data_IF_595013259984
#
_entry.id   IF_595013259984
#
_cell.length_a   1.000
_cell.length_b   1.000
_cell.length_c   1.000
_cell.angle_alpha   90.00
_cell.angle_beta   90.00
_cell.angle_gamma   90.00
#
_symmetry.space_group_name_H-M   'P 1'
#
loop_
_entity.id
_entity.type
_entity.pdbx_description
1 polymer ?
#
# COMPACT_ATOMS: atom_id res chain seq x y z
N UNK A 1 -3.30 -21.10 10.35
CA UNK A 1 -4.83 -20.19 11.22
C UNK A 1 -5.12 -18.87 10.27
N UNK A 2 -6.14 -18.82 9.88
CA UNK A 2 -6.67 -17.60 8.91
C UNK A 2 -6.38 -16.63 10.26
N UNK A 3 -5.69 -15.53 8.72
CA UNK A 3 -5.97 -13.77 9.14
C UNK A 3 -6.16 -12.42 7.94
N UNK A 4 -6.26 -11.82 8.09
CA UNK A 4 -6.71 -10.89 7.14
C UNK A 4 -5.10 -9.69 6.94
N UNK A 5 -5.11 -9.49 5.73
CA UNK A 5 -4.01 -8.44 5.89
C UNK A 5 -4.68 -6.98 4.57
N UNK A 6 -5.84 -7.15 4.49
CA UNK A 6 -6.51 -5.47 4.27
C UNK A 6 -7.81 -6.06 4.62
N UNK A 7 -8.30 -5.05 4.91
CA UNK A 7 -10.03 -4.74 5.19
C UNK A 7 -10.72 -3.77 5.22
N UNK A 8 -11.69 -3.27 3.81
CA UNK A 8 -11.57 -2.10 3.70
C UNK A 8 -13.25 -2.21 3.57
N UNK A 9 -13.88 -0.75 3.58
CA UNK A 9 -15.80 -0.98 3.52
C UNK A 9 -15.59 0.00 1.68
N UNK A 10 -16.51 -0.82 0.97
CA UNK A 10 -16.97 0.08 -0.56
C UNK A 10 -18.90 -0.15 -0.47
N UNK A 11 -19.53 0.77 0.07
CA UNK A 11 -20.89 0.75 0.26
C UNK A 11 -21.48 0.18 0.88
N UNK A 12 -22.06 -1.15 0.70
CA UNK A 12 -22.73 -1.75 1.70
C UNK A 12 -21.93 -3.62 1.55
N UNK A 13 -20.45 -3.65 1.30
CA UNK A 13 -19.57 -4.60 1.28
C UNK A 13 -18.19 -4.18 1.71
N UNK A 14 -17.63 -5.33 2.29
CA UNK A 14 -16.55 -5.40 2.82
C UNK A 14 -15.47 -5.52 1.76
N UNK A 15 -14.65 -5.56 1.26
CA UNK A 15 -13.59 -5.67 0.60
C UNK A 15 -12.51 -6.34 1.26
N UNK A 16 -12.26 -7.62 1.43
CA UNK A 16 -11.72 -8.38 2.02
C UNK A 16 -10.16 -9.00 1.71
N UNK A 17 -8.77 -8.97 2.30
CA UNK A 17 -7.81 -9.57 1.35
C UNK A 17 -7.31 -10.52 2.47
N UNK A 18 -6.58 -11.53 2.50
CA UNK A 18 -6.09 -12.53 3.51
C UNK A 18 -5.25 -13.56 3.40
N UNK A 19 -5.45 -14.61 4.70
CA UNK A 19 -5.43 -16.09 4.23
C UNK A 19 -6.14 -16.96 4.81
N UNK A 20 -6.48 -18.25 4.54
CA UNK A 20 -7.20 -18.97 5.14
C UNK A 20 -6.01 -20.18 5.82
N UNK A 21 -7.01 -20.86 6.49
CA UNK A 21 -6.16 -21.84 7.66
C UNK A 21 -4.85 -22.66 7.07
N UNK A 22 -4.86 -22.79 5.29
CA UNK A 22 -4.27 -23.60 4.51
C UNK A 22 -2.90 -22.56 4.01
N UNK A 23 -3.15 -21.08 4.22
CA UNK A 23 -1.96 -20.01 3.70
C UNK A 23 -2.61 -19.97 2.73
N UNK A 24 -3.44 -20.68 2.15
CA UNK A 24 -4.28 -19.44 0.55
C UNK A 24 -4.49 -18.67 0.28
N UNK A 25 -4.46 -17.39 -0.59
CA UNK A 25 -4.81 -16.25 -0.41
C UNK A 25 -6.36 -15.81 -0.62
N UNK A 26 -6.89 -14.90 0.19
CA UNK A 26 -8.23 -14.68 -0.05
C UNK A 26 -8.29 -13.35 -1.11
N UNK A 27 -9.32 -13.18 -1.67
CA UNK A 27 -9.43 -11.56 -2.01
C UNK A 27 -11.56 -11.66 -2.34
N UNK A 28 -12.01 -11.25 -1.10
CA UNK A 28 -13.55 -11.40 -1.25
C UNK A 28 -14.03 -10.05 -1.24
N UNK A 29 -15.03 -10.00 -1.98
CA UNK A 29 -15.99 -8.46 -2.19
C UNK A 29 -17.18 -9.23 -1.04
N UNK A 30 -17.73 -9.18 -0.19
CA UNK A 30 -18.63 -9.76 1.45
C UNK A 30 -19.68 -8.47 1.54
N UNK A 31 -20.64 -8.72 1.09
CA UNK A 31 -22.17 -7.95 1.39
C UNK A 31 -22.07 -8.31 2.87
N UNK A 32 -21.78 -7.62 3.66
CA UNK A 32 -22.53 -7.10 5.20
C UNK A 32 -23.49 -6.83 5.42
N UNK A 33 -23.80 -7.85 6.32
CA UNK A 33 -25.17 -7.20 7.58
C UNK A 33 -24.26 -6.73 9.18
N UNK A 34 -24.62 -5.92 8.94
CA UNK A 34 -24.53 -5.14 10.66
C UNK A 34 -25.73 -5.25 11.41
N UNK A 35 -25.16 -5.65 12.61
CA UNK A 35 -25.63 -5.65 14.20
C UNK A 35 -26.10 -4.63 14.69
N UNK A 36 -26.99 -4.31 15.42
CA UNK A 36 -26.68 -3.09 16.64
C UNK A 36 -27.51 -4.06 17.57
N UNK A 37 -27.92 -3.06 19.12
CA UNK A 37 -28.18 -3.53 20.20
C UNK A 37 -29.16 -2.61 20.87
N UNK A 38 -30.78 -2.84 20.55
CA UNK A 38 -31.54 -1.82 21.02
C UNK A 38 -31.99 -2.62 22.45
N UNK A 39 -32.01 -1.46 23.35
CA UNK A 39 -32.56 -1.60 24.87
C UNK A 39 -34.15 -1.68 24.53
N UNK A 40 -34.34 -3.22 25.45
CA UNK A 40 -35.27 -3.95 25.91
C UNK A 40 -35.95 -3.87 27.35
N UNK A 41 -37.36 -3.66 27.36
CA UNK A 41 -38.01 -3.86 29.05
C UNK A 41 -37.58 -5.25 29.34
N UNK A 42 -37.86 -6.42 28.79
CA UNK A 42 -37.67 -7.87 29.17
C UNK A 42 -36.47 -8.11 29.06
N UNK A 43 -36.32 -9.33 29.98
CA UNK A 43 -35.62 -9.86 30.68
C UNK A 43 -34.51 -10.36 28.95
N UNK A 44 -33.56 -10.35 29.20
CA UNK A 44 -32.38 -10.62 27.95
C UNK A 44 -31.37 -11.04 28.49
N UNK A 45 -30.56 -12.47 27.85
CA UNK A 45 -29.53 -12.94 27.63
C UNK A 45 -28.16 -12.16 27.58
N UNK A 46 -28.72 -10.99 27.06
CA UNK A 46 -28.08 -10.18 26.21
C UNK A 46 -27.68 -8.37 27.21
N UNK A 47 -26.99 -8.16 27.56
CA UNK A 47 -26.68 -6.96 28.32
C UNK A 47 -26.19 -5.54 27.64
N UNK A 48 -26.05 -4.60 27.70
CA UNK A 48 -25.09 -3.46 27.29
C UNK A 48 -23.76 -3.47 28.34
N UNK A 49 -23.29 -2.58 27.92
CA UNK A 49 -22.07 -2.27 29.11
C UNK A 49 -22.19 -1.52 30.64
N UNK A 50 -23.66 -1.04 30.08
CA UNK A 50 -24.45 -0.40 31.66
C UNK A 50 -25.17 -1.40 32.54
N UNK A 51 -25.15 -3.02 32.18
CA UNK A 51 -26.39 -3.77 32.49
C UNK A 51 -27.66 -3.92 32.25
N UNK A 52 -27.82 -2.62 31.10
CA UNK A 52 -29.37 -2.59 30.60
C UNK A 52 -29.37 -3.99 29.49
N UNK A 53 -30.77 -4.31 29.72
CA UNK A 53 -31.11 -5.48 28.73
C UNK A 53 -31.22 -4.72 27.32
N UNK A 54 -31.02 -5.66 26.37
CA UNK A 54 -30.80 -5.31 25.26
C UNK A 54 -31.08 -6.31 23.65
N UNK A 55 -31.52 -6.42 22.96
CA UNK A 55 -31.96 -7.03 21.63
C UNK A 55 -30.92 -6.61 20.72
N UNK A 56 -30.50 -7.75 20.07
CA UNK A 56 -29.59 -7.82 18.63
C UNK A 56 -30.78 -7.22 17.61
N UNK A 57 -30.33 -6.46 16.74
CA UNK A 57 -31.35 -6.01 15.44
C UNK A 57 -30.35 -6.36 14.31
N UNK A 58 -30.34 -7.03 13.84
CA UNK A 58 -29.56 -7.03 11.71
C UNK A 58 -30.36 -6.53 10.97
N UNK A 59 -29.62 -5.77 10.40
CA UNK A 59 -29.82 -5.05 9.23
C UNK A 59 -29.56 -5.35 8.04
N UNK A 60 -30.13 -5.35 6.91
CA UNK A 60 -29.90 -5.77 5.22
C UNK A 60 -28.86 -4.93 4.57
N UNK A 61 -28.63 -3.97 5.27
CA UNK A 61 -27.48 -2.93 4.40
C UNK A 61 -26.64 -1.93 5.97
N UNK A 62 -25.46 -1.42 5.80
CA UNK A 62 -25.21 -0.72 6.94
C UNK A 62 -26.00 0.59 6.48
N UNK A 63 -26.03 0.99 5.15
CA UNK A 63 -27.31 1.91 4.87
C UNK A 63 -28.01 2.10 6.07
N UNK A 64 -29.28 0.95 6.31
CA UNK A 64 -30.70 0.98 6.87
C UNK A 64 -30.07 1.12 8.66
N UNK A 65 -28.81 0.18 9.00
CA UNK A 65 -28.34 0.71 9.83
C UNK A 65 -27.86 2.11 10.65
N UNK A 66 -27.40 2.80 9.68
CA UNK A 66 -27.05 4.10 9.88
C UNK A 66 -28.48 4.47 9.66
N UNK A 67 -29.32 4.57 9.49
CA UNK A 67 -30.27 5.41 9.47
C UNK A 67 -31.64 5.12 10.54
N UNK A 68 -31.77 3.49 11.29
CA UNK A 68 -31.76 3.67 12.33
C UNK A 68 -31.09 4.46 13.54
N UNK A 69 -30.17 4.24 13.70
CA UNK A 69 -29.23 4.77 14.77
C UNK A 69 -29.40 6.70 14.32
N UNK A 70 -29.73 7.13 13.67
CA UNK A 70 -30.18 8.59 13.43
C UNK A 70 -31.45 8.64 13.40
N UNK A 71 -32.45 7.70 13.70
CA UNK A 71 -33.83 7.96 14.23
C UNK A 71 -34.03 7.98 15.74
N UNK A 72 -33.20 7.60 16.38
CA UNK A 72 -33.16 7.91 17.81
C UNK A 72 -31.69 8.16 18.32
N UNK A 73 -31.01 9.26 17.35
CA UNK A 73 -30.53 10.01 17.88
C UNK A 73 -30.94 11.37 19.11
N UNK A 74 -30.28 11.05 20.29
CA UNK A 74 -30.96 12.36 21.27
C UNK A 74 -32.34 11.71 21.80
N UNK A 75 -32.77 10.25 21.37
CA UNK A 75 -33.89 10.12 22.27
C UNK A 75 -32.86 9.97 23.86
N UNK A 76 -34.03 10.12 24.91
CA UNK A 76 -34.05 10.27 25.75
C UNK A 76 -34.47 8.84 26.16
N UNK A 77 -33.52 7.64 27.34
CA UNK A 77 -33.40 6.63 27.66
C UNK A 77 -33.91 5.28 26.53
N UNK A 78 -33.40 5.58 25.16
CA UNK A 78 -33.16 4.89 23.96
C UNK A 78 -32.20 5.14 23.69
N UNK A 79 -31.04 4.29 23.98
CA UNK A 79 -29.62 4.56 23.75
C UNK A 79 -29.19 2.96 22.51
N UNK A 80 -29.01 3.66 21.17
CA UNK A 80 -28.78 2.63 20.68
C UNK A 80 -27.28 1.71 20.68
N UNK A 81 -26.48 0.66 21.16
CA UNK A 81 -25.64 0.02 21.26
C UNK A 81 -24.75 -0.74 20.38
N UNK A 82 -23.27 -1.12 20.47
CA UNK A 82 -23.17 -1.33 19.03
C UNK A 82 -21.78 -0.64 18.62
N UNK A 83 -20.96 -1.05 17.49
CA UNK A 83 -20.58 -0.04 16.64
C UNK A 83 -20.67 -0.17 15.15
N UNK A 84 -20.87 1.38 15.28
CA UNK A 84 -21.56 1.52 13.80
C UNK A 84 -19.61 1.99 12.50
N UNK A 85 -18.25 1.17 13.05
CA UNK A 85 -17.42 0.65 12.62
C UNK A 85 -17.82 -0.57 11.92
N UNK A 86 -17.87 -0.70 10.96
CA UNK A 86 -18.69 -2.20 10.43
C UNK A 86 -17.26 -2.75 9.83
N UNK A 87 -15.71 -2.29 9.33
CA UNK A 87 -14.82 -2.85 9.63
C UNK A 87 -14.60 -3.33 10.81
N UNK A 88 -14.69 -2.94 11.57
CA UNK A 88 -13.99 -3.32 12.90
C UNK A 88 -15.20 -4.91 13.57
N UNK A 89 -16.44 -4.49 13.17
CA UNK A 89 -17.58 -5.49 13.38
C UNK A 89 -17.39 -7.05 12.75
N UNK A 90 -16.94 -6.54 11.00
CA UNK A 90 -16.61 -8.08 10.68
C UNK A 90 -15.01 -8.77 10.91
N UNK A 91 -14.62 -7.80 11.63
CA UNK A 91 -13.13 -8.63 11.99
C UNK A 91 -13.81 -8.98 12.64
N UNK A 92 -14.37 -8.39 14.04
CA UNK A 92 -14.71 -9.25 15.66
C UNK A 92 -15.61 -10.39 14.99
N UNK A 93 -16.60 -10.23 14.11
CA UNK A 93 -17.28 -11.31 13.95
C UNK A 93 -16.70 -12.86 12.98
N UNK A 94 -15.76 -12.17 12.14
CA UNK A 94 -14.86 -13.17 11.58
C UNK A 94 -14.12 -14.06 12.58
N UNK A 95 -13.01 -13.72 13.14
CA UNK A 95 -12.22 -13.66 14.10
C UNK A 95 -12.46 -13.33 15.82
N UNK A 96 -13.17 -14.38 16.05
CA UNK A 96 -13.96 -13.64 17.56
C UNK A 96 -12.99 -14.68 18.71
N UNK A 97 -11.37 -14.99 18.28
CA UNK A 97 -10.58 -15.29 18.85
C UNK A 97 -9.37 -14.25 18.23
N UNK A 98 -8.38 -14.55 19.21
CA UNK A 98 -6.91 -14.07 19.28
C UNK A 98 -6.40 -14.18 17.46
N UNK A 99 -6.22 -13.19 16.69
CA UNK A 99 -5.73 -13.26 15.17
C UNK A 99 -4.01 -13.89 15.06
N UNK A 100 -3.58 -14.83 15.17
CA UNK A 100 -1.75 -15.08 14.67
C UNK A 100 -2.03 -15.12 12.90
N UNK A 101 -0.87 -14.04 13.07
CA UNK A 101 -0.37 -13.88 11.37
C UNK A 101 1.10 -14.65 11.13
N UNK A 102 1.11 -15.27 9.83
CA UNK A 102 2.08 -15.92 9.25
C UNK A 102 2.75 -14.91 8.26
N UNK A 103 4.59 -14.44 8.70
CA UNK A 103 4.55 -13.51 8.11
C UNK A 103 5.87 -14.07 6.75
N UNK A 104 5.61 -15.33 6.68
CA UNK A 104 5.77 -16.42 5.46
C UNK A 104 5.29 -16.16 4.30
N UNK A 105 3.35 -16.09 4.71
CA UNK A 105 2.89 -15.84 3.53
C UNK A 105 2.76 -14.42 2.93
N UNK A 106 2.72 -13.45 3.68
CA UNK A 106 2.85 -12.12 3.95
C UNK A 106 3.48 -11.22 2.29
N UNK A 107 2.86 -10.87 0.99
CA UNK A 107 3.83 -10.37 0.92
C UNK A 107 4.39 -9.08 0.49
N UNK A 108 5.48 -8.99 1.33
CA UNK A 108 5.86 -7.40 1.01
C UNK A 108 7.03 -7.30 -0.10
N UNK A 109 6.22 -6.06 -1.14
CA UNK A 109 6.85 -5.67 -1.84
C UNK A 109 7.46 -4.57 -1.38
N UNK A 110 9.22 -4.45 -2.34
CA UNK A 110 9.97 -3.11 -1.99
C UNK A 110 9.83 -2.38 -3.43
N UNK A 111 9.79 -1.42 -3.81
CA UNK A 111 9.20 -0.69 -4.92
C UNK A 111 9.76 0.89 -5.33
N UNK A 112 10.59 1.00 -6.33
CA UNK A 112 11.44 2.38 -6.84
C UNK A 112 11.12 2.14 -7.72
N UNK A 113 11.10 3.25 -8.30
CA UNK A 113 11.17 4.15 -9.50
C UNK A 113 12.36 5.39 -10.03
N UNK A 114 12.75 5.29 -10.84
CA UNK A 114 13.33 6.41 -11.59
C UNK A 114 12.70 7.05 -12.66
N UNK A 115 12.92 8.46 -12.41
CA UNK A 115 12.31 9.53 -13.09
C UNK A 115 13.52 9.95 -14.17
N UNK A 116 13.40 10.28 -15.56
CA UNK A 116 14.40 11.09 -16.22
C UNK A 116 14.08 12.57 -15.83
N UNK A 117 14.64 13.92 -15.41
CA UNK A 117 14.81 14.83 -15.39
C UNK A 117 16.17 15.45 -15.90
N UNK A 118 16.10 16.42 -16.82
CA UNK A 118 17.00 16.89 -17.18
C UNK A 118 17.57 18.10 -16.59
N UNK A 119 16.67 18.58 -15.73
CA UNK A 119 16.41 19.94 -15.19
C UNK A 119 15.73 20.25 -13.49
N UNK A 120 16.31 20.29 -12.93
CA UNK A 120 15.44 20.26 -11.19
C UNK A 120 14.74 18.85 -10.83
N UNK A 121 14.30 18.61 -9.42
CA UNK A 121 13.51 17.78 -9.12
C UNK A 121 12.21 17.79 -9.59
N UNK A 122 12.01 16.39 -9.80
CA UNK A 122 10.45 15.89 -10.30
C UNK A 122 9.26 16.61 -9.21
N UNK A 123 8.13 16.87 -9.59
CA UNK A 123 7.00 16.70 -8.36
C UNK A 123 6.21 15.41 -8.92
N UNK A 124 6.14 15.09 -8.26
CA UNK A 124 4.77 14.18 -8.09
C UNK A 124 3.49 14.54 -8.99
N UNK A 125 3.09 15.86 -8.58
CA UNK A 125 1.71 16.62 -8.88
C UNK A 125 2.18 16.79 -10.13
N UNK A 126 2.96 17.27 -10.50
CA UNK A 126 2.93 17.37 -12.50
C UNK A 126 2.89 16.40 -12.90
N UNK A 127 4.21 15.45 -12.81
CA UNK A 127 4.61 14.07 -13.12
C UNK A 127 4.80 14.14 -14.59
N UNK A 128 5.45 15.44 -14.58
CA UNK A 128 5.55 15.82 -16.23
C UNK A 128 6.95 15.05 -16.95
N UNK A 129 7.76 14.14 -16.13
CA UNK A 129 8.76 13.69 -17.05
C UNK A 129 8.46 12.38 -16.94
N UNK A 130 9.52 11.75 -18.11
CA UNK A 130 9.17 9.47 -17.95
C UNK A 130 9.83 8.99 -17.15
N UNK A 131 9.11 7.54 -16.73
CA UNK A 131 9.34 6.82 -15.81
C UNK A 131 10.48 6.12 -16.76
N UNK A 132 11.62 5.87 -16.37
CA UNK A 132 12.64 5.36 -17.07
C UNK A 132 12.70 3.94 -16.36
N UNK A 133 12.69 3.88 -15.19
CA UNK A 133 13.24 2.53 -14.69
C UNK A 133 11.53 2.72 -13.38
N UNK A 134 11.18 1.05 -13.40
CA UNK A 134 10.58 0.35 -12.24
C UNK A 134 11.39 -0.71 -11.72
N UNK A 135 11.46 -0.85 -10.40
CA UNK A 135 11.90 -2.07 -9.89
C UNK A 135 11.35 -2.30 -8.56
N UNK A 136 11.05 -3.80 -8.61
CA UNK A 136 10.68 -4.36 -7.83
C UNK A 136 11.20 -5.86 -7.03
N UNK A 137 11.11 -5.76 -5.73
CA UNK A 137 11.38 -6.95 -5.28
C UNK A 137 10.60 -7.71 -4.16
N UNK A 138 10.56 -9.07 -4.23
CA UNK A 138 9.24 -9.33 -3.27
C UNK A 138 10.20 -10.31 -2.40
N UNK A 139 9.58 -10.49 -1.10
CA UNK A 139 9.45 -10.68 0.20
C UNK A 139 9.56 -12.14 -0.28
N UNK A 140 8.77 -12.95 -1.17
CA UNK A 140 8.82 -14.45 -1.45
C UNK A 140 9.16 -14.49 -2.72
N UNK A 141 10.37 -13.66 -2.98
CA UNK A 141 11.19 -13.91 -4.37
C UNK A 141 12.20 -14.01 -4.29
N UNK A 142 13.66 -14.55 -4.95
CA UNK A 142 14.73 -13.93 -5.26
C UNK A 142 15.20 -13.40 -6.12
N UNK A 143 14.67 -12.83 -6.82
CA UNK A 143 13.81 -12.22 -8.27
C UNK A 143 13.70 -11.05 -8.52
N UNK A 144 15.07 -9.83 -8.68
CA UNK A 144 14.55 -8.29 -8.92
C UNK A 144 13.58 -8.19 -10.45
N UNK A 145 12.42 -7.84 -10.16
CA UNK A 145 11.92 -7.35 -11.19
C UNK A 145 11.60 -6.33 -11.68
N UNK A 146 12.64 -6.16 -12.96
CA UNK A 146 13.28 -4.60 -13.45
C UNK A 146 12.46 -4.36 -15.18
N UNK A 147 11.72 -3.47 -15.02
CA UNK A 147 11.74 -2.40 -16.16
C UNK A 147 12.64 -1.28 -16.15
N UNK A 148 13.22 -1.51 -17.90
CA UNK A 148 14.00 -0.26 -18.52
C UNK A 148 13.77 0.27 -20.09
N UNK A 149 14.48 1.00 -20.32
CA UNK A 149 14.38 1.43 -22.07
C UNK A 149 15.62 1.63 -22.53
N UNK A 150 16.37 0.84 -21.85
CA UNK A 150 17.63 0.59 -22.59
C UNK A 150 17.78 -1.13 -22.59
N UNK A 151 19.46 -1.19 -23.18
CA UNK A 151 19.62 -2.98 -22.88
C UNK A 151 20.47 -3.00 -21.74
N UNK A 152 20.12 -4.18 -21.18
CA UNK A 152 20.83 -4.56 -20.03
C UNK A 152 21.87 -5.88 -20.72
N UNK A 153 22.47 -6.33 -19.59
CA UNK A 153 23.54 -7.79 -19.75
C UNK A 153 23.41 -8.05 -18.45
N UNK A 154 23.12 -9.54 -18.06
CA UNK A 154 23.27 -9.75 -16.85
C UNK A 154 24.47 -10.45 -16.81
N UNK A 155 25.43 -10.80 -17.75
CA UNK A 155 26.67 -11.55 -17.51
C UNK A 155 27.41 -10.25 -16.96
N UNK A 156 27.31 -8.61 -17.07
CA UNK A 156 28.16 -7.73 -16.73
C UNK A 156 27.65 -6.76 -15.86
N UNK A 157 26.56 -7.59 -14.66
CA UNK A 157 26.25 -6.96 -13.74
C UNK A 157 27.19 -6.96 -12.55
N UNK A 158 27.50 -5.67 -11.97
CA UNK A 158 29.00 -5.77 -11.01
C UNK A 158 28.46 -5.98 -9.92
N UNK A 159 27.21 -5.70 -9.46
CA UNK A 159 26.80 -5.71 -8.02
C UNK A 159 26.68 -7.38 -7.78
N UNK A 160 27.08 -6.98 -6.67
CA UNK A 160 26.82 -8.70 -5.40
C UNK A 160 25.50 -9.09 -5.04
N UNK A 161 24.51 -9.37 -5.81
CA UNK A 161 23.31 -9.39 -5.80
C UNK A 161 23.04 -10.68 -4.68
N UNK A 162 24.35 -11.24 -3.42
CA UNK A 162 24.01 -12.29 -3.13
C UNK A 162 23.14 -13.05 -3.02
N UNK A 163 23.14 -13.69 -4.27
CA UNK A 163 22.46 -15.00 -4.34
C UNK A 163 20.84 -14.94 -5.27
N UNK A 164 20.20 -13.39 -5.64
CA UNK A 164 19.04 -13.14 -6.00
C UNK A 164 19.97 -12.65 -7.31
N UNK A 165 18.87 -12.94 -8.29
CA UNK A 165 19.12 -12.53 -9.65
C UNK A 165 17.70 -11.29 -10.50
N UNK A 166 18.20 -10.94 -11.26
CA UNK A 166 17.80 -9.84 -11.64
C UNK A 166 16.83 -10.49 -13.34
N UNK A 167 15.16 -10.29 -13.20
CA UNK A 167 14.48 -10.27 -14.36
C UNK A 167 14.61 -8.96 -15.04
N UNK A 168 15.20 -8.62 -15.94
CA UNK A 168 15.27 -7.43 -17.01
C UNK A 168 14.00 -7.21 -17.80
N UNK A 169 13.09 -6.80 -18.14
CA UNK A 169 12.45 -6.63 -18.75
C UNK A 169 12.64 -4.70 -19.73
N UNK A 170 13.39 -5.57 -20.52
CA UNK A 170 13.38 -4.66 -21.64
C UNK A 170 11.93 -3.49 -22.11
N UNK A 171 12.33 -2.13 -22.77
CA UNK A 171 10.76 -1.95 -23.01
C UNK A 171 11.38 -0.38 -24.55
N UNK A 172 10.62 -0.37 -25.46
CA UNK A 172 11.40 0.21 -26.27
C UNK A 172 10.67 2.31 -26.14
N UNK A 173 9.44 2.47 -25.12
CA UNK A 173 9.08 3.45 -24.60
C UNK A 173 8.29 3.25 -23.34
N UNK A 174 8.38 4.27 -22.62
CA UNK A 174 7.54 4.37 -21.47
C UNK A 174 6.75 3.93 -21.51
N UNK A 175 5.40 4.61 -22.57
CA UNK A 175 4.14 3.52 -22.41
C UNK A 175 4.12 2.07 -22.59
N UNK A 176 5.14 1.57 -23.46
CA UNK A 176 5.55 -0.13 -22.93
C UNK A 176 5.85 -0.46 -21.99
N UNK A 177 6.57 0.32 -21.29
CA UNK A 177 7.49 -0.25 -19.50
C UNK A 177 6.03 0.22 -18.92
N UNK A 178 5.54 1.13 -18.95
CA UNK A 178 4.08 1.33 -17.49
C UNK A 178 3.00 -0.06 -18.10
N UNK A 179 2.89 -0.62 -19.65
CA UNK A 179 1.82 -1.47 -19.58
C UNK A 179 2.27 -2.82 -19.26
N UNK A 180 3.70 -3.18 -19.33
CA UNK A 180 3.99 -4.13 -18.65
C UNK A 180 4.00 -4.22 -17.44
N UNK A 181 4.77 -2.94 -16.75
CA UNK A 181 4.67 -3.34 -14.81
C UNK A 181 3.49 -3.50 -14.76
N UNK A 182 2.45 -2.55 -15.61
CA UNK A 182 0.48 -2.90 -15.02
C UNK A 182 0.64 -4.50 -15.18
N UNK A 183 0.37 -4.78 -16.36
CA UNK A 183 0.21 -6.43 -16.29
C UNK A 183 1.00 -7.14 -15.52
N UNK A 184 1.88 -7.09 -14.77
CA UNK A 184 2.53 -8.00 -14.35
C UNK A 184 2.15 -7.66 -12.68
N UNK A 185 1.81 -6.12 -12.68
CA UNK A 185 1.68 -5.83 -10.90
C UNK A 185 0.04 -6.31 -11.32
N UNK A 186 -0.94 -6.31 -11.74
CA UNK A 186 -2.57 -7.01 -12.04
C UNK A 186 -2.72 -8.21 -11.27
N UNK A 187 -1.79 -9.12 -11.54
CA UNK A 187 -1.41 -10.63 -11.51
C UNK A 187 -0.56 -10.94 -10.11
N UNK A 188 0.00 -10.15 -9.47
CA UNK A 188 1.08 -10.27 -8.24
C UNK A 188 0.95 -9.60 -7.08
N UNK A 189 -0.71 -9.25 -7.14
CA UNK A 189 -0.98 -7.36 -5.97
C UNK A 189 0.04 -8.32 -4.86
N UNK A 190 0.60 -7.43 -4.40
CA UNK A 190 1.31 -7.84 -2.70
C UNK A 190 0.19 -7.11 -1.83
N UNK A 191 0.38 -8.00 -0.45
CA UNK A 191 -0.32 -7.41 0.65
C UNK A 191 0.63 -6.02 1.09
N UNK A 192 1.55 -5.78 0.95
CA UNK A 192 2.29 -4.79 1.57
C UNK A 192 3.63 -4.02 0.18
N UNK A 193 3.43 -2.74 0.37
CA UNK A 193 4.58 -2.21 -0.52
C UNK A 193 5.00 -1.34 0.53
N UNK A 194 6.39 -1.36 0.34
CA UNK A 194 7.34 -0.61 0.74
C UNK A 194 8.46 -0.03 -0.10
N UNK A 195 9.06 1.31 0.01
CA UNK A 195 10.33 1.76 -0.21
C UNK A 195 10.80 2.89 0.59
N UNK A 196 11.42 3.62 0.31
CA UNK A 196 11.89 4.77 0.62
C UNK A 196 11.14 5.99 0.07
N UNK A 197 10.42 6.86 1.04
CA UNK A 197 9.57 7.93 0.96
C UNK A 197 8.71 7.61 -0.51
N UNK A 198 8.28 6.44 -0.58
CA UNK A 198 7.38 5.74 -1.34
C UNK A 198 6.06 6.42 -1.28
N UNK A 199 5.91 6.66 -0.37
CA UNK A 199 4.22 7.18 0.28
C UNK A 199 4.08 8.87 -0.45
N UNK A 200 5.05 9.71 -0.58
CA UNK A 200 5.20 10.76 -0.92
C UNK A 200 5.55 10.92 -2.60
N UNK A 201 6.50 10.27 -2.96
CA UNK A 201 6.89 10.22 -4.32
C UNK A 201 6.67 9.43 -5.08
N UNK A 202 6.89 7.99 -4.78
CA UNK A 202 7.29 6.90 -6.13
C UNK A 202 5.91 6.76 -6.55
N UNK A 203 4.93 6.46 -5.47
CA UNK A 203 3.34 6.15 -5.63
C UNK A 203 2.51 7.56 -6.31
N UNK A 204 2.63 8.23 -5.40
CA UNK A 204 1.94 9.70 -6.33
C UNK A 204 2.75 9.89 -7.58
N UNK A 205 3.77 9.65 -7.70
CA UNK A 205 4.42 10.04 -9.37
C UNK A 205 3.97 8.73 -10.54
N UNK A 206 3.84 7.76 -9.94
CA UNK A 206 3.65 7.04 -10.61
C UNK A 206 2.15 6.68 -11.13
N UNK A 207 1.11 7.31 -9.99
CA UNK A 207 -0.63 7.26 -10.07
C UNK A 207 -0.51 8.36 -11.07
N UNK A 208 0.19 9.56 -11.24
CA UNK A 208 -0.28 10.81 -11.62
C UNK A 208 0.07 10.43 -13.29
N UNK A 209 1.58 9.68 -13.34
CA UNK A 209 1.93 9.33 -14.78
C UNK A 209 1.42 8.40 -15.84
N UNK A 210 0.80 7.24 -14.88
CA UNK A 210 -0.38 6.30 -15.61
C UNK A 210 -0.95 7.17 -15.59
N UNK A 211 -1.89 8.27 -15.18
CA UNK A 211 -2.94 9.27 -15.65
C UNK A 211 -3.06 10.07 -16.79
N UNK A 212 -1.98 10.39 -16.75
CA UNK A 212 -1.05 11.13 -18.01
C UNK A 212 -1.28 10.36 -18.77
N UNK A 213 -0.48 9.39 -18.93
CA UNK A 213 -0.20 8.68 -20.63
C UNK A 213 -1.42 7.47 -20.79
N UNK A 214 -1.95 6.95 -19.98
CA UNK A 214 -2.63 5.46 -20.04
C UNK A 214 -4.04 6.13 -19.51
N UNK A 215 -4.46 7.03 -18.81
CA UNK A 215 -5.77 7.49 -18.30
C UNK A 215 -6.37 6.57 -17.14
N UNK A 216 -7.36 6.89 -16.22
CA UNK A 216 -7.54 6.55 -15.06
C UNK A 216 -8.25 5.44 -14.74
N UNK A 217 -8.55 4.47 -15.93
CA UNK A 217 -8.69 3.03 -15.90
C UNK A 217 -7.09 2.11 -15.85
N UNK A 218 -6.17 2.65 -16.40
CA UNK A 218 -4.69 1.95 -15.79
C UNK A 218 -4.51 2.46 -14.64
N UNK A 219 -4.99 3.84 -14.15
CA UNK A 219 -4.30 3.71 -12.63
C UNK A 219 -5.08 3.20 -11.70
N UNK A 220 -6.75 2.57 -11.90
CA UNK A 220 -7.20 1.92 -11.29
C UNK A 220 -6.73 0.43 -11.08
N UNK A 221 -5.87 -0.03 -12.36
CA UNK A 221 -5.24 -1.26 -12.40
C UNK A 221 -4.09 -1.35 -10.66
N UNK A 222 -3.71 -0.47 -10.00
CA UNK A 222 -3.06 -0.37 -9.75
C UNK A 222 -3.43 -1.08 -7.99
N UNK A 223 -4.54 -0.89 -8.07
CA UNK A 223 -5.60 -1.71 -6.50
C UNK A 223 -6.20 -2.76 -7.08
N UNK A 224 -5.70 -4.32 -6.10
CA UNK A 224 -7.12 -5.33 -6.35
C UNK A 224 -8.03 -4.69 -6.31
N UNK A 225 -8.88 -3.55 -6.22
CA UNK A 225 -10.82 -3.30 -5.96
C UNK A 225 -10.55 -2.28 -6.80
N UNK A 226 -9.57 -2.11 -7.82
CA UNK A 226 -9.58 -0.88 -8.92
C UNK A 226 -10.45 0.62 -8.34
N UNK A 227 -9.80 0.69 -7.08
CA UNK A 227 -10.00 2.06 -6.21
C UNK A 227 -8.66 2.67 -5.04
N UNK A 228 -8.40 3.69 -5.73
CA UNK A 228 -7.37 4.57 -5.47
C UNK A 228 -8.04 5.21 -4.68
N UNK A 229 -7.69 5.53 -3.23
CA UNK A 229 -8.29 7.38 -2.66
C UNK A 229 -7.22 8.23 -2.72
N UNK A 230 -7.54 9.21 -2.67
CA UNK A 230 -6.70 10.51 -2.64
C UNK A 230 -6.72 10.64 -1.24
N UNK A 231 -5.08 10.95 -0.26
CA UNK A 231 -5.33 11.27 0.89
C UNK A 231 -4.36 12.64 1.19
N UNK A 232 -5.07 13.68 1.60
CA UNK A 232 -4.05 15.15 1.66
C UNK A 232 -3.73 15.32 3.06
N UNK A 233 -2.64 15.19 3.28
CA UNK A 233 -2.10 15.80 4.53
C UNK A 233 -1.20 17.13 4.35
N UNK A 234 -1.15 17.68 5.75
CA UNK A 234 -0.40 18.96 5.62
C UNK A 234 1.07 18.44 6.65
N UNK A 235 2.00 18.53 6.35
CA UNK A 235 3.33 17.95 6.51
C UNK A 235 3.91 19.25 6.50
N UNK A 236 4.60 19.94 7.92
CA UNK A 236 5.18 21.15 8.13
C UNK A 236 4.70 22.41 7.15
N UNK A 237 3.35 22.41 7.41
CA UNK A 237 2.62 23.59 6.53
C UNK A 237 2.80 23.26 4.81
N UNK A 238 2.98 22.36 4.40
CA UNK A 238 2.50 21.75 3.05
C UNK A 238 1.87 20.97 2.84
N UNK A 239 1.09 20.74 2.01
CA UNK A 239 0.04 20.09 1.60
C UNK A 239 0.63 19.41 0.66
N UNK A 240 0.41 17.54 1.04
CA UNK A 240 1.11 16.88 0.46
C UNK A 240 -0.17 15.60 -0.26
N UNK A 241 -0.02 15.21 -1.28
CA UNK A 241 -0.93 14.68 -1.85
C UNK A 241 -0.56 13.00 -1.51
N UNK A 242 -1.33 12.13 -1.38
CA UNK A 242 -1.03 10.90 -1.29
C UNK A 242 -1.72 9.75 -1.68
N UNK A 243 -1.41 8.73 -2.40
CA UNK A 243 -2.55 7.74 -3.09
C UNK A 243 -2.62 6.21 -1.80
N UNK A 244 -3.35 6.15 -1.83
CA UNK A 244 -4.25 4.61 -1.16
C UNK A 244 -4.43 3.77 -2.26
N UNK A 245 -3.85 2.68 -2.42
CA UNK A 245 -4.08 1.52 -3.13
C UNK A 245 -4.80 0.70 -2.53
N UNK A 246 -6.23 1.10 -2.60
CA UNK A 246 -7.33 -0.03 -1.65
C UNK A 246 -7.02 -1.57 -1.80
N UNK A 247 -6.69 -2.17 -0.73
CA UNK A 247 -6.58 -3.41 -0.51
C UNK A 247 -5.22 -3.72 -0.31
N UNK A 248 -3.94 -2.76 -0.69
CA UNK A 248 -2.26 -2.82 -0.25
C UNK A 248 -2.07 -2.13 0.93
N UNK A 249 -1.44 -2.40 1.94
CA UNK A 249 -0.75 -1.49 2.99
C UNK A 249 0.25 -0.90 2.30
N UNK A 250 0.75 0.43 3.11
CA UNK A 250 2.00 1.21 2.40
C UNK A 250 2.70 1.49 3.57
N UNK A 251 4.07 0.68 3.47
CA UNK A 251 4.58 1.04 4.83
C UNK A 251 6.30 1.46 3.86
N UNK A 252 5.81 2.80 4.74
CA UNK A 252 7.24 3.58 3.97
C UNK A 252 8.02 3.47 4.90
N UNK A 253 9.49 2.94 4.73
CA UNK A 253 10.74 2.77 4.89
C UNK A 253 10.98 4.00 5.59
N UNK A 254 11.33 5.48 5.21
CA UNK A 254 10.99 6.73 6.08
C UNK A 254 10.40 6.52 7.00
N UNK A 255 8.91 6.70 6.99
CA UNK A 255 7.88 6.69 7.77
C UNK A 255 7.93 6.28 9.26
N UNK A 256 8.62 4.81 8.77
CA UNK A 256 8.66 4.13 10.07
C UNK A 256 10.25 3.91 10.53
N UNK A 257 11.01 4.36 9.54
CA UNK A 257 12.53 4.62 10.76
C UNK A 257 12.22 6.25 11.59
N UNK A 258 11.67 7.17 11.24
CA UNK A 258 11.34 7.92 11.84
C UNK A 258 10.60 7.93 13.31
N UNK A 259 9.88 6.73 13.23
CA UNK A 259 8.43 6.28 13.94
C UNK A 259 9.79 5.42 15.02
N UNK A 260 9.92 4.49 14.53
CA UNK A 260 10.80 3.40 14.97
C UNK A 260 12.63 2.81 15.44
N UNK A 261 12.83 4.03 14.65
CA UNK A 261 14.07 4.09 14.63
C UNK A 261 15.63 4.47 15.80
N UNK A 262 14.63 4.95 16.80
CA UNK A 262 14.92 5.73 18.06
C UNK A 262 16.36 5.12 18.51
N UNK A 263 16.48 3.75 17.95
CA UNK A 263 17.49 3.27 19.15
C UNK A 263 18.95 3.94 18.04
N UNK A 264 18.50 4.07 16.97
CA UNK A 264 19.91 5.05 16.31
C UNK A 264 20.02 6.71 16.51
N UNK A 265 18.76 7.28 17.52
CA UNK A 265 18.73 8.29 17.55
C UNK A 265 18.02 9.39 16.84
N UNK A 266 18.55 10.78 16.87
CA UNK A 266 18.34 11.61 16.01
C UNK A 266 19.52 11.73 14.85
N UNK A 267 18.88 11.86 13.29
CA UNK A 267 19.51 11.65 12.57
C UNK A 267 19.83 13.44 11.93
N UNK A 268 21.17 13.58 11.11
CA UNK A 268 21.69 14.89 10.15
C UNK A 268 20.77 15.07 9.48
N UNK A 269 20.99 13.42 8.66
CA UNK A 269 20.17 13.75 7.53
C UNK A 269 19.45 12.28 7.47
N UNK A 270 17.99 12.88 6.79
CA UNK A 270 16.98 11.35 6.52
C UNK A 270 17.20 10.83 4.88
N UNK A 271 17.91 11.27 4.00
CA UNK A 271 18.45 10.54 3.19
C UNK A 271 18.32 8.86 3.21
N UNK A 272 18.17 8.33 1.97
CA UNK A 272 18.04 7.09 2.03
C UNK A 272 19.50 6.56 2.29
N UNK A 273 20.85 7.20 1.36
CA UNK A 273 22.40 6.67 1.74
C UNK A 273 22.80 7.08 3.02
N UNK A 274 22.66 8.34 3.95
CA UNK A 274 22.99 8.47 4.88
C UNK A 274 22.29 7.35 6.33
N UNK A 275 21.11 7.12 5.65
CA UNK A 275 20.31 5.78 7.05
C UNK A 275 20.56 4.27 6.49
N UNK A 276 21.07 4.11 5.47
CA UNK A 276 21.76 3.08 5.01
C UNK A 276 23.04 2.85 5.40
N UNK A 277 23.98 4.04 5.17
CA UNK A 277 25.55 4.01 6.12
C UNK A 277 25.25 3.86 7.32
N UNK A 278 23.95 4.39 8.35
CA UNK A 278 23.65 4.43 9.77
C UNK A 278 23.48 3.20 10.65
N UNK A 279 22.48 2.14 9.63
CA UNK A 279 21.66 0.60 9.83
C UNK A 279 22.85 -0.13 9.72
N UNK A 280 22.99 -0.16 8.27
CA UNK A 280 23.96 -1.36 7.36
C UNK A 280 25.45 -1.29 7.42
N UNK A 281 25.89 -0.15 7.66
CA UNK A 281 27.01 0.26 7.28
C UNK A 281 27.57 0.37 6.03
N UNK A 282 26.35 0.35 4.83
CA UNK A 282 26.48 0.43 3.24
C UNK A 282 26.31 1.91 2.82
N UNK A 283 26.54 2.40 1.45
CA UNK A 283 26.53 3.29 1.04
C UNK A 283 25.52 3.11 -0.29
N UNK A 284 24.77 3.85 -0.64
CA UNK A 284 24.41 4.15 -2.57
C UNK A 284 25.80 3.92 -3.32
N UNK A 285 25.35 2.98 -4.44
CA UNK A 285 26.74 3.04 -5.31
C UNK A 285 26.73 4.94 -5.61
N UNK A 286 28.25 4.93 -5.82
CA UNK A 286 28.28 6.57 -6.20
C UNK A 286 28.22 6.31 -7.53
N UNK A 287 27.62 7.51 -7.70
CA UNK A 287 27.59 8.10 -9.48
C UNK A 287 28.11 9.48 -9.97
N UNK A 288 28.56 10.01 -8.64
CA UNK A 288 29.68 11.31 -9.28
C UNK A 288 30.48 11.51 -10.61
N UNK A 289 31.00 10.47 -10.68
CA UNK A 289 32.18 10.24 -11.66
C UNK A 289 31.08 10.97 -13.16
N UNK A 290 29.59 10.61 -13.11
CA UNK A 290 28.69 10.81 -14.09
C UNK A 290 27.79 12.18 -13.66
N UNK A 291 27.68 12.69 -12.63
CA UNK A 291 26.99 14.09 -12.44
C UNK A 291 26.20 14.20 -12.01
N UNK A 292 25.29 13.21 -12.12
CA UNK A 292 23.98 13.05 -11.91
C UNK A 292 23.55 11.65 -12.91
N UNK A 293 22.19 10.95 -12.01
CA UNK A 293 22.26 9.63 -12.34
C UNK A 293 20.84 10.08 -13.69
N UNK A 294 20.78 11.08 -14.10
CA UNK A 294 19.89 11.19 -15.58
C UNK A 294 21.37 11.12 -16.63
N UNK A 295 22.44 11.32 -16.51
CA UNK A 295 23.79 11.50 -17.12
C UNK A 295 24.33 9.84 -17.22
N UNK A 296 24.21 9.34 -16.22
CA UNK A 296 24.51 8.15 -16.09
C UNK A 296 23.37 7.33 -17.03
N UNK A 297 22.04 7.35 -17.02
CA UNK A 297 20.80 6.58 -17.59
C UNK A 297 21.37 6.83 -19.24
N UNK A 298 22.22 8.17 -19.91
CA UNK A 298 22.15 8.16 -21.25
C UNK A 298 23.67 7.80 -21.59
N UNK A 299 24.68 7.53 -20.69
CA UNK A 299 25.69 7.19 -21.21
C UNK A 299 26.64 6.01 -20.64
N UNK A 300 25.33 5.41 -19.67
CA UNK A 300 26.01 3.88 -19.02
C UNK A 300 24.72 3.26 -18.51
N UNK A 301 24.04 2.99 -19.43
CA UNK A 301 22.40 2.41 -19.08
C UNK A 301 22.80 1.20 -18.11
N UNK A 302 23.90 0.05 -18.51
CA UNK A 302 24.20 -1.16 -17.57
C UNK A 302 24.56 -0.36 -16.14
N UNK A 303 25.21 0.38 -16.29
CA UNK A 303 25.82 0.51 -14.33
C UNK A 303 24.34 1.42 -13.76
N UNK A 304 23.16 2.00 -15.16
CA UNK A 304 22.02 2.65 -14.48
C UNK A 304 21.44 1.70 -13.81
N UNK A 305 21.06 0.28 -14.41
CA UNK A 305 20.67 -0.99 -14.06
C UNK A 305 21.13 -1.01 -12.57
N UNK A 306 22.56 -1.39 -12.70
CA UNK A 306 23.12 -2.35 -11.57
C UNK A 306 23.07 -1.30 -10.15
#
# INVERSE_FOLDING_TARGET
MAFYTSVNRYGNSILYRGYNDNGVAINDRIKFKPKLYAPVDADSPLKSFFGQNVKEIQFDSMGDAKEYVGMYDGADNYQIHGTTNYIHQFITDKFPKDISFNINHINVVNFDIEVASDDGFPTPEAAAYPVISIALKSSQSSVYQVWGLGEYDHEKCEVDMRGDLIQYHKCSCEEELLAKFIGYWSKNYPDVITGWNSRFFDIPYLVNRIRIIAGEEYVNKLSPWKQINTRKQTIMGREQVGYELVGIQQADYLELFKKFGYSYGMQESYKLDHIGYVVLGDNKLSYEEHGSLHTLYKNDHQKFID
#
